data_IF_133557444437
#
_entry.id   IF_133557444437
#
_cell.length_a   1.000
_cell.length_b   1.000
_cell.length_c   1.000
_cell.angle_alpha   90.00
_cell.angle_beta   90.00
_cell.angle_gamma   90.00
#
_symmetry.space_group_name_H-M   'P 1'
#
loop_
_entity.id
_entity.type
_entity.pdbx_description
1 polymer ?
#
# COMPACT_ATOMS: atom_id res chain seq x y z
N UNK A 1 -8.93 -4.39 18.08
CA UNK A 1 -8.00 -3.30 17.63
C UNK A 1 -7.17 -2.92 17.00
N UNK A 2 -7.44 -1.73 16.48
CA UNK A 2 -7.23 -0.45 17.22
C UNK A 2 -7.86 0.26 15.60
N UNK A 3 -9.38 0.76 15.85
CA UNK A 3 -9.57 1.99 14.92
C UNK A 3 -8.95 3.44 15.14
N UNK A 4 -8.08 3.84 13.89
CA UNK A 4 -7.78 5.09 13.92
C UNK A 4 -5.96 5.27 14.08
N UNK A 5 -5.39 4.08 14.47
CA UNK A 5 -3.52 4.57 15.04
C UNK A 5 -2.53 3.82 13.55
N UNK A 6 -3.56 2.82 12.55
CA UNK A 6 -2.82 2.35 11.78
C UNK A 6 -1.59 2.89 10.94
N UNK A 7 -2.28 4.19 10.51
CA UNK A 7 -1.46 5.49 9.81
C UNK A 7 -0.05 6.16 10.41
N UNK A 8 0.25 6.38 11.23
CA UNK A 8 0.76 6.62 12.61
C UNK A 8 2.38 6.28 12.15
N UNK A 9 2.47 5.21 12.34
CA UNK A 9 3.66 4.45 11.53
C UNK A 9 4.06 4.72 10.57
N UNK A 10 2.84 4.53 9.70
CA UNK A 10 3.51 4.94 8.11
C UNK A 10 4.10 6.23 8.05
N UNK A 11 3.26 7.13 8.24
CA UNK A 11 3.95 8.84 8.25
C UNK A 11 4.94 8.99 9.15
N UNK A 12 4.86 8.33 10.22
CA UNK A 12 6.75 8.30 10.60
C UNK A 12 7.43 7.94 9.72
N UNK A 13 7.46 6.82 9.50
CA UNK A 13 8.74 5.92 8.33
C UNK A 13 8.83 7.12 6.92
N UNK A 14 7.65 7.38 6.44
CA UNK A 14 7.53 8.37 5.14
C UNK A 14 8.23 10.16 5.78
N UNK A 15 7.97 10.45 6.40
CA UNK A 15 8.52 11.98 6.92
C UNK A 15 9.68 11.61 7.23
N UNK A 16 10.44 10.60 7.25
CA UNK A 16 12.39 10.51 7.19
C UNK A 16 12.62 10.98 5.75
N UNK A 17 11.66 10.46 4.97
CA UNK A 17 11.83 10.85 3.80
C UNK A 17 11.62 11.86 3.14
N UNK A 18 10.57 12.47 3.92
CA UNK A 18 9.83 14.18 3.34
C UNK A 18 10.53 15.10 4.05
N UNK A 19 11.14 14.91 5.16
CA UNK A 19 12.37 15.99 5.57
C UNK A 19 13.02 16.49 4.94
N UNK A 20 13.46 16.29 3.73
CA UNK A 20 14.14 17.14 2.78
C UNK A 20 13.60 18.72 2.22
N UNK A 21 12.64 19.56 2.97
CA UNK A 21 12.41 20.73 2.76
C UNK A 21 11.17 20.69 1.85
N UNK A 22 10.64 19.65 0.58
CA UNK A 22 9.61 19.89 0.19
C UNK A 22 8.21 19.59 0.48
N UNK A 23 7.42 20.59 0.49
CA UNK A 23 6.21 20.49 1.18
C UNK A 23 5.02 20.04 0.46
N UNK A 24 5.37 19.47 -1.03
CA UNK A 24 4.78 18.21 -1.82
C UNK A 24 4.72 17.23 -1.34
N UNK A 25 5.80 16.83 -0.78
CA UNK A 25 6.30 15.88 -0.03
C UNK A 25 5.56 15.31 1.07
N UNK A 26 5.17 16.24 1.58
CA UNK A 26 4.79 16.05 3.19
C UNK A 26 3.39 15.88 2.83
N UNK A 27 3.06 16.55 1.93
CA UNK A 27 1.32 16.81 1.59
C UNK A 27 0.77 15.26 1.09
N UNK A 28 1.84 14.66 -0.12
CA UNK A 28 1.37 13.64 -0.18
C UNK A 28 1.64 12.55 0.79
N UNK A 29 2.01 12.37 1.86
CA UNK A 29 2.81 11.46 2.89
C UNK A 29 1.03 11.66 4.04
N UNK A 30 0.64 12.98 3.88
CA UNK A 30 -0.77 13.31 4.68
C UNK A 30 -1.79 13.26 4.22
N UNK A 31 -1.72 13.31 2.27
CA UNK A 31 -2.83 12.78 1.95
C UNK A 31 -3.29 10.84 1.88
N UNK A 32 -2.62 10.03 2.70
CA UNK A 32 -2.78 8.97 2.90
C UNK A 32 -3.50 9.06 4.47
N UNK A 33 -4.54 8.89 4.53
CA UNK A 33 -5.49 9.38 6.01
C UNK A 33 -5.80 8.09 6.94
N UNK A 34 -5.53 6.63 6.25
CA UNK A 34 -5.79 5.01 6.68
C UNK A 34 -5.41 4.29 6.19
N UNK A 35 -5.26 3.28 6.85
CA UNK A 35 -4.18 2.18 5.89
C UNK A 35 -4.76 0.79 6.88
N UNK A 36 -5.54 -0.26 6.18
CA UNK A 36 -6.00 -1.48 6.99
C UNK A 36 -5.15 -2.51 6.22
N UNK A 37 -5.20 -3.56 6.78
CA UNK A 37 -4.09 -4.80 6.53
C UNK A 37 -4.83 -5.72 7.22
N UNK A 38 -5.31 -6.83 5.74
CA UNK A 38 -5.76 -8.74 6.16
C UNK A 38 -5.07 -9.19 5.87
N UNK A 39 -5.23 -10.09 6.17
CA UNK A 39 -4.53 -11.83 5.54
C UNK A 39 -6.11 -12.29 4.57
N UNK A 40 -5.08 -12.37 3.47
CA UNK A 40 -6.12 -13.43 2.34
C UNK A 40 -5.29 -14.12 1.30
N UNK A 41 -6.58 -15.21 1.60
CA UNK A 41 -6.31 -16.19 0.80
C UNK A 41 -6.37 -16.40 0.13
N UNK A 42 -6.06 -16.43 -1.77
CA UNK A 42 -6.28 -16.36 -2.86
C UNK A 42 -5.99 -17.48 -4.28
N UNK A 43 -6.11 -17.33 -5.05
CA UNK A 43 -5.95 -18.27 -6.22
C UNK A 43 -4.96 -17.40 -6.75
N UNK A 44 -3.10 -17.83 -6.76
CA UNK A 44 -1.93 -17.48 -7.38
C UNK A 44 -2.40 -17.46 -9.24
N UNK A 45 -2.50 -16.39 -9.68
CA UNK A 45 -1.95 -16.03 -11.22
C UNK A 45 -0.59 -16.61 -11.66
N UNK A 46 0.14 -18.00 -11.32
CA UNK A 46 1.19 -18.35 -11.88
C UNK A 46 1.21 -19.47 -12.56
N UNK A 47 2.02 -19.58 -13.74
CA UNK A 47 1.55 -20.69 -14.62
C UNK A 47 1.70 -22.03 -14.13
N UNK A 48 0.69 -23.33 -14.02
CA UNK A 48 0.70 -24.40 -13.99
C UNK A 48 -0.47 -24.55 -12.70
N UNK A 49 -0.54 -25.84 -12.35
CA UNK A 49 -1.60 -26.07 -11.10
C UNK A 49 -2.02 -25.15 -10.54
N UNK A 50 -3.54 -25.32 -10.18
CA UNK A 50 -4.14 -24.26 -9.42
C UNK A 50 -3.79 -24.35 -8.41
N UNK A 51 -2.62 -23.04 -7.91
CA UNK A 51 -2.45 -22.73 -6.36
C UNK A 51 -2.77 -21.49 -5.69
N UNK A 52 -3.25 -22.09 -4.26
CA UNK A 52 -3.74 -21.52 -3.28
C UNK A 52 -2.41 -20.60 -3.03
N UNK A 53 -2.08 -19.16 -2.45
CA UNK A 53 -1.48 -18.46 -1.55
C UNK A 53 -1.67 -17.75 -0.50
N UNK A 54 -1.41 -17.91 0.53
CA UNK A 54 -1.40 -16.54 1.62
C UNK A 54 -0.88 -15.51 1.40
N UNK A 55 -1.65 -14.49 1.47
CA UNK A 55 -1.08 -13.26 1.25
C UNK A 55 -1.84 -12.19 2.29
N UNK A 56 -1.16 -11.20 2.32
CA UNK A 56 -1.90 -9.69 3.04
C UNK A 56 -2.46 -8.72 1.87
N UNK A 57 -3.69 -8.60 2.13
CA UNK A 57 -4.38 -7.35 1.78
C UNK A 57 -3.52 -5.99 2.64
N UNK A 58 -3.42 -4.91 1.59
CA UNK A 58 -2.96 -3.79 2.23
C UNK A 58 -4.27 -2.65 1.94
N UNK A 59 -4.68 -1.87 2.34
CA UNK A 59 -5.85 -1.02 1.54
C UNK A 59 -5.58 0.39 2.17
N UNK A 60 -4.80 1.12 1.06
CA UNK A 60 -4.79 2.47 1.76
C UNK A 60 -5.60 3.54 1.45
N UNK A 61 -5.96 4.28 2.24
CA UNK A 61 -7.33 5.44 2.43
C UNK A 61 -6.11 6.79 1.68
N UNK A 62 -6.82 7.48 0.45
CA UNK A 62 -5.91 8.60 -0.31
C UNK A 62 -7.48 9.71 -0.01
N UNK A 63 -7.30 10.84 0.55
CA UNK A 63 -7.83 12.20 0.45
C UNK A 63 -6.99 12.62 -0.81
N UNK A 64 -7.87 12.78 -1.76
CA UNK A 64 -6.84 13.70 -3.11
C UNK A 64 -7.66 15.24 -2.87
N UNK A 65 -7.87 15.69 -1.44
CA UNK A 65 -8.13 17.45 -1.89
C UNK A 65 -6.93 18.10 -1.45
N UNK A 66 -5.93 17.14 -0.62
CA UNK A 66 -4.86 17.16 -0.17
C UNK A 66 -3.63 17.50 -1.04
N UNK A 67 -4.04 16.60 -2.44
CA UNK A 67 -3.01 16.42 -3.22
C UNK A 67 -3.23 17.38 -4.49
N UNK A 68 -2.96 18.70 -4.12
CA UNK A 68 -2.78 19.48 -4.87
C UNK A 68 -2.65 19.67 -6.33
N UNK A 69 -3.48 18.82 -7.42
CA UNK A 69 -3.11 18.16 -8.53
C UNK A 69 -2.06 17.55 -9.05
N UNK A 70 -1.55 16.76 -7.98
CA UNK A 70 -0.28 16.11 -7.55
C UNK A 70 -1.09 14.35 -8.33
N UNK A 71 -0.36 13.66 -8.65
CA UNK A 71 -0.62 12.40 -9.01
C UNK A 71 -0.96 11.25 -7.81
N UNK A 72 -2.74 11.54 -7.21
CA UNK A 72 -3.15 11.04 -6.49
C UNK A 72 -2.32 9.55 -6.26
N UNK A 73 -2.34 8.88 -7.32
CA UNK A 73 -2.07 7.33 -7.44
C UNK A 73 -0.72 6.86 -7.06
N UNK A 74 -0.07 8.52 -7.19
CA UNK A 74 1.78 7.91 -7.47
C UNK A 74 2.47 6.89 -6.12
N UNK A 75 2.16 7.59 -5.04
CA UNK A 75 2.73 7.31 -4.03
C UNK A 75 2.10 5.52 -3.34
N UNK A 76 0.49 5.74 -3.87
CA UNK A 76 0.44 4.16 -3.53
C UNK A 76 0.76 3.35 -4.41
N UNK A 77 1.05 3.67 -5.46
CA UNK A 77 2.28 2.11 -6.34
C UNK A 77 2.80 2.44 -5.68
N UNK A 78 3.42 3.39 -5.65
CA UNK A 78 5.45 3.04 -4.93
C UNK A 78 5.18 2.62 -3.86
N UNK A 79 4.26 2.70 -2.54
CA UNK A 79 4.14 1.83 -1.69
C UNK A 79 3.35 0.52 -2.11
N UNK A 80 2.84 0.40 -3.32
CA UNK A 80 2.48 -0.85 -3.41
C UNK A 80 4.08 -1.78 -3.82
N UNK A 81 4.67 -1.44 -4.71
CA UNK A 81 6.11 -1.45 -5.05
C UNK A 81 6.67 -2.13 -4.02
N UNK A 82 6.88 -0.61 -2.51
CA UNK A 82 7.68 -1.80 -1.31
C UNK A 82 7.45 -2.39 -0.34
N UNK A 83 5.66 -2.36 -0.44
CA UNK A 83 5.30 -4.12 0.51
C UNK A 83 5.60 -5.42 -0.11
N UNK A 84 5.23 -5.45 -1.66
CA UNK A 84 5.91 -6.57 -2.46
C UNK A 84 7.48 -6.99 -2.18
N UNK A 85 8.25 -5.79 -1.70
CA UNK A 85 9.69 -6.17 -1.37
C UNK A 85 9.82 -6.12 0.05
N UNK A 86 8.85 -6.12 0.81
CA UNK A 86 8.80 -6.56 2.38
C UNK A 86 8.40 -8.19 2.75
N UNK A 87 7.29 -8.67 1.62
CA UNK A 87 6.74 -9.73 1.67
C UNK A 87 7.68 -10.64 1.42
N UNK A 88 7.39 -11.92 2.71
CA UNK A 88 8.27 -13.27 2.13
C UNK A 88 8.23 -13.86 1.07
N UNK A 89 8.88 -14.34 0.60
CA UNK A 89 9.09 -15.56 -0.53
C UNK A 89 7.97 -16.58 -0.63
N UNK A 90 7.43 -17.04 0.31
CA UNK A 90 6.28 -17.73 0.09
C UNK A 90 4.99 -17.10 0.29
N UNK A 91 4.73 -15.62 0.09
CA UNK A 91 3.60 -14.62 0.24
C UNK A 91 3.90 -14.00 -0.81
N UNK A 92 2.19 -13.50 -0.90
CA UNK A 92 1.83 -12.71 -1.78
C UNK A 92 1.51 -11.32 -1.37
N UNK A 93 1.25 -10.03 -1.49
CA UNK A 93 1.28 -8.74 -1.03
C UNK A 93 0.46 -8.44 -2.49
N UNK A 94 -1.24 -7.74 -1.95
CA UNK A 94 -1.82 -7.26 -2.92
C UNK A 94 -2.07 -5.58 -2.06
N UNK A 95 -2.28 -4.60 -3.09
CA UNK A 95 -2.18 -2.94 -2.38
C UNK A 95 -3.39 -2.73 -3.30
N UNK A 96 -4.48 -1.96 -2.19
CA UNK A 96 -5.85 -1.10 -2.90
C UNK A 96 -5.81 -0.26 -2.48
N UNK A 97 -6.30 0.98 -3.21
CA UNK A 97 -5.70 2.09 -2.99
C UNK A 97 -8.04 2.48 -3.19
N UNK A 98 -8.14 2.87 -2.06
CA UNK A 98 -9.55 3.61 -1.83
C UNK A 98 -9.27 5.40 -1.76
N UNK A 99 -10.30 5.66 -3.13
CA UNK A 99 -9.94 7.05 -3.16
C UNK A 99 -10.96 7.82 -2.42
N UNK A 100 -11.26 8.60 -1.66
CA UNK A 100 -12.15 9.25 -0.82
C UNK A 100 -13.26 10.02 -1.24
N UNK A 101 -12.85 10.95 -2.00
CA UNK A 101 -13.98 11.69 -2.98
C UNK A 101 -14.52 10.80 -3.86
N UNK A 102 -14.10 9.88 -4.79
CA UNK A 102 -14.76 9.50 -5.92
C UNK A 102 -15.35 7.85 -5.27
N UNK A 103 -14.70 7.58 -3.81
CA UNK A 103 -15.60 6.51 -3.58
C UNK A 103 -15.01 5.02 -4.53
N UNK A 104 -13.95 5.42 -5.22
CA UNK A 104 -13.00 4.05 -5.91
C UNK A 104 -11.96 3.74 -5.44
N UNK A 105 -11.99 2.07 -5.48
CA UNK A 105 -11.19 1.13 -5.24
C UNK A 105 -10.18 0.98 -6.67
N UNK A 106 -9.07 1.27 -6.39
CA UNK A 106 -8.23 1.28 -7.55
C UNK A 106 -7.00 -0.12 -7.13
N UNK A 107 -7.01 -1.49 -7.43
CA UNK A 107 -6.65 -2.16 -7.18
C UNK A 107 -5.13 -2.34 -7.89
N UNK A 108 -4.08 -2.70 -7.35
CA UNK A 108 -3.01 -2.64 -7.69
C UNK A 108 -2.48 -4.27 -8.24
N UNK A 109 -1.77 -4.75 -9.07
CA UNK A 109 -1.43 -6.30 -9.39
C UNK A 109 -0.98 -6.99 -7.76
N UNK A 110 -1.48 -8.25 -8.10
CA UNK A 110 -0.83 -8.54 -7.32
C UNK A 110 0.46 -9.04 -7.71
N UNK A 111 1.48 -9.09 -6.23
CA UNK A 111 3.06 -9.21 -6.58
C UNK A 111 3.73 -9.88 -5.41
N UNK A 112 4.24 -11.49 -5.94
CA UNK A 112 4.44 -12.34 -5.24
C UNK A 112 5.96 -11.57 -4.54
N UNK A 113 5.81 -12.20 -3.07
CA UNK A 113 7.19 -11.49 -2.05
C UNK A 113 8.49 -12.25 -2.65
N UNK A 114 9.53 -11.28 -2.75
CA UNK A 114 10.43 -11.32 -2.93
C UNK A 114 11.89 -10.96 -1.77
N UNK A 115 11.36 -11.58 -0.44
CA UNK A 115 12.55 -11.51 0.45
C UNK A 115 12.43 -12.90 0.31
N UNK A 116 13.60 -13.61 0.66
CA UNK A 116 14.45 -14.41 0.92
C UNK A 116 14.47 -14.58 2.36
N UNK A 117 14.18 -15.89 3.24
CA UNK A 117 13.82 -16.37 4.36
C UNK A 117 15.70 -16.45 4.72
N UNK A 118 16.33 -16.34 5.39
CA UNK A 118 18.16 -16.66 5.60
C UNK A 118 17.57 -17.15 6.93
#
# INVERSE_FOLDING_TARGET
AKEGRGVDPLHALLDLYADRGDPSLARNVHSIVRIDSRSVIERLQIDGPMCFGRGTEVTLHVDQSVLAGQSTLLLSALLARLFARHAGINGFVRTRTRLLQKQEDVPWPMTPGNRYLI
#
